data_IF_226444391620
#
_entry.id   IF_226444391620
#
_cell.length_a   1.000
_cell.length_b   1.000
_cell.length_c   1.000
_cell.angle_alpha   90.00
_cell.angle_beta   90.00
_cell.angle_gamma   90.00
#
_symmetry.space_group_name_H-M   'P 1'
#
loop_
_entity.id
_entity.type
_entity.pdbx_description
1 polymer ?
#
# COMPACT_ATOMS: atom_id res chain seq x y z
N UNK A 1 54.37 9.75 9.83
CA UNK A 1 52.81 10.60 9.76
C UNK A 1 51.63 10.74 8.62
N UNK A 2 52.51 10.45 7.74
CA UNK A 2 51.24 11.47 6.32
C UNK A 2 50.38 9.80 5.90
N UNK A 3 50.86 8.78 6.05
CA UNK A 3 50.34 7.50 5.47
C UNK A 3 48.87 7.07 6.16
N UNK A 4 48.56 7.47 8.17
CA UNK A 4 47.80 7.32 8.61
C UNK A 4 46.41 8.56 8.59
N UNK A 5 47.23 9.79 7.86
CA UNK A 5 46.23 11.00 7.41
C UNK A 5 45.78 10.56 6.26
N UNK A 6 45.85 10.00 5.36
CA UNK A 6 45.42 9.98 4.22
C UNK A 6 44.30 8.40 4.11
N UNK A 7 44.59 7.67 5.16
CA UNK A 7 43.79 6.60 5.35
C UNK A 7 42.72 7.05 6.24
N UNK A 8 42.81 7.79 7.01
CA UNK A 8 41.84 8.95 8.14
C UNK A 8 40.54 9.44 7.06
N UNK A 9 41.63 9.87 6.56
CA UNK A 9 40.36 11.10 5.42
C UNK A 9 39.92 10.13 4.35
N UNK A 10 40.12 8.58 4.11
CA UNK A 10 39.75 7.77 2.91
C UNK A 10 38.22 7.67 3.44
N UNK A 11 38.64 6.43 4.70
CA UNK A 11 37.64 6.14 5.39
C UNK A 11 36.60 6.99 5.96
N UNK A 12 36.69 8.29 6.27
CA UNK A 12 35.74 9.79 6.67
C UNK A 12 35.12 9.49 5.36
N UNK A 13 35.87 9.94 4.22
CA UNK A 13 34.88 10.20 3.04
C UNK A 13 34.44 8.69 2.43
N UNK A 14 34.65 7.38 3.12
CA UNK A 14 33.67 6.62 2.11
C UNK A 14 32.22 6.41 3.00
N UNK A 15 32.42 6.61 4.52
CA UNK A 15 31.56 6.41 5.50
C UNK A 15 30.70 7.76 5.43
N UNK A 16 31.20 8.97 4.75
CA UNK A 16 29.72 9.86 4.37
C UNK A 16 29.04 9.53 3.07
N UNK A 17 29.99 8.99 2.16
CA UNK A 17 29.33 8.30 1.05
C UNK A 17 27.95 7.63 1.45
N UNK A 18 28.45 6.21 2.30
CA UNK A 18 27.52 5.39 2.69
C UNK A 18 26.54 6.02 3.46
N UNK A 19 27.03 6.84 4.35
CA UNK A 19 25.40 7.91 5.01
C UNK A 19 24.44 8.17 3.80
N UNK A 20 25.39 8.99 3.11
CA UNK A 20 24.45 9.56 2.06
C UNK A 20 23.39 8.30 1.26
N UNK A 21 24.17 7.40 0.64
CA UNK A 21 23.67 6.36 0.20
C UNK A 21 22.65 5.65 1.28
N UNK A 22 22.38 5.70 1.77
CA UNK A 22 21.71 4.81 3.36
C UNK A 22 20.10 6.09 3.41
N UNK A 23 20.79 7.31 3.22
CA UNK A 23 20.06 8.32 3.52
C UNK A 23 18.71 8.77 2.40
N UNK A 24 19.51 8.11 1.34
CA UNK A 24 18.35 8.13 0.22
C UNK A 24 17.97 7.04 -0.28
N UNK A 25 18.49 5.65 -0.33
CA UNK A 25 17.94 4.61 -0.22
C UNK A 25 16.69 4.60 1.13
N UNK A 26 16.76 5.52 1.93
CA UNK A 26 15.23 5.01 3.22
C UNK A 26 14.39 6.05 2.75
N UNK A 27 14.97 7.36 2.11
CA UNK A 27 13.59 8.19 1.55
C UNK A 27 12.57 7.77 0.29
N UNK A 28 13.62 6.57 -0.31
CA UNK A 28 13.33 6.52 -1.74
C UNK A 28 12.10 4.76 -1.57
N UNK A 29 12.61 4.21 -0.69
CA UNK A 29 12.03 2.81 -0.30
C UNK A 29 11.50 2.90 1.13
N UNK A 30 10.35 2.18 1.27
CA UNK A 30 10.14 1.47 2.43
C UNK A 30 9.74 0.51 2.47
N UNK A 31 10.26 -0.07 4.01
CA UNK A 31 10.21 -1.41 4.38
C UNK A 31 8.94 -2.04 5.10
N UNK A 32 8.21 -2.65 5.07
CA UNK A 32 7.44 -2.83 5.84
C UNK A 32 7.31 -4.91 6.17
N UNK A 33 6.76 -5.04 6.94
CA UNK A 33 6.84 -6.30 7.54
C UNK A 33 4.94 -6.36 7.49
N UNK A 34 4.50 -7.89 6.81
CA UNK A 34 2.99 -7.64 6.53
C UNK A 34 3.10 -8.22 8.27
N UNK A 35 1.62 -7.75 8.48
CA UNK A 35 1.34 -8.32 9.94
C UNK A 35 -0.82 -8.90 9.86
N UNK A 36 -0.65 -9.71 9.82
CA UNK A 36 -1.91 -10.70 9.53
C UNK A 36 -2.52 -10.95 8.08
N UNK A 37 -3.17 -11.11 7.74
CA UNK A 37 -4.18 -11.87 6.14
C UNK A 37 -4.49 -10.99 5.28
N UNK A 38 -4.59 -9.52 5.57
CA UNK A 38 -5.78 -8.88 4.90
C UNK A 38 -5.50 -8.79 3.51
N UNK A 39 -3.93 -9.24 2.98
CA UNK A 39 -3.94 -9.46 1.68
C UNK A 39 -3.97 -11.05 0.98
N UNK A 40 -4.17 -11.71 1.47
CA UNK A 40 -3.78 -12.97 1.17
C UNK A 40 -5.13 -12.97 0.00
N UNK A 41 -4.70 -14.18 -0.96
CA UNK A 41 -3.17 -15.10 -0.69
C UNK A 41 -2.15 -14.09 -1.65
N UNK A 42 -2.27 -13.10 -1.17
CA UNK A 42 -1.08 -12.15 -2.51
C UNK A 42 0.06 -12.20 -1.60
N UNK A 43 -0.35 -10.94 -0.20
CA UNK A 43 0.48 -11.15 0.43
C UNK A 43 0.06 -12.02 2.07
N UNK A 44 1.08 -12.20 2.71
CA UNK A 44 0.81 -13.18 3.57
C UNK A 44 1.66 -12.28 4.98
N UNK A 45 0.77 -12.86 6.04
CA UNK A 45 1.62 -12.66 7.37
C UNK A 45 3.21 -12.77 7.65
N UNK A 46 3.38 -12.18 8.13
CA UNK A 46 5.47 -11.86 8.06
C UNK A 46 6.23 -11.99 6.51
N UNK A 47 5.63 -11.58 5.68
CA UNK A 47 6.36 -11.39 4.75
C UNK A 47 6.52 -9.97 4.55
N UNK A 48 7.81 -9.80 3.96
CA UNK A 48 8.26 -8.53 3.92
C UNK A 48 8.51 -7.70 2.36
N UNK A 49 7.63 -6.76 2.46
CA UNK A 49 7.14 -6.01 1.68
C UNK A 49 8.27 -4.67 1.47
N UNK A 50 8.54 -4.37 0.21
CA UNK A 50 9.67 -3.41 -0.10
C UNK A 50 8.73 -2.15 -0.77
N UNK A 51 8.52 -0.84 -0.90
CA UNK A 51 7.40 -0.24 -1.25
C UNK A 51 8.29 0.85 -1.66
N UNK A 52 7.99 1.76 -3.08
CA UNK A 52 8.70 2.39 -3.40
C UNK A 52 7.97 4.27 -3.75
N UNK A 53 8.36 4.94 -3.19
CA UNK A 53 7.20 5.89 -2.72
C UNK A 53 7.64 7.00 -3.89
N UNK A 54 8.19 7.01 -4.96
CA UNK A 54 8.41 7.99 -5.94
C UNK A 54 7.75 7.58 -7.16
N UNK A 55 7.10 6.42 -7.04
CA UNK A 55 6.11 6.13 -8.58
C UNK A 55 4.87 6.29 -8.53
N UNK A 56 4.48 6.57 -10.01
CA UNK A 56 2.92 7.01 -10.14
C UNK A 56 1.93 6.03 -9.85
N UNK A 57 1.19 5.29 -9.59
CA UNK A 57 0.05 4.59 -8.59
C UNK A 57 -1.02 4.73 -9.81
N UNK A 58 -0.96 3.38 -10.02
CA UNK A 58 -2.53 2.63 -10.97
C UNK A 58 -3.03 1.70 -10.53
N UNK A 59 -4.57 2.13 -11.06
CA UNK A 59 -5.21 0.89 -10.64
C UNK A 59 -4.73 -0.62 -10.36
N UNK A 60 -5.04 -1.49 -9.51
CA UNK A 60 -4.65 -2.80 -9.13
C UNK A 60 -2.94 -2.86 -8.81
N UNK A 61 -2.55 -1.98 -8.40
CA UNK A 61 -1.33 -1.51 -7.81
C UNK A 61 -1.31 -1.74 -6.37
N UNK A 62 -0.73 -2.79 -5.28
CA UNK A 62 -0.87 -3.02 -4.09
C UNK A 62 0.05 -1.61 -3.48
N UNK A 63 -0.73 -0.52 -2.20
CA UNK A 63 0.19 0.62 -1.78
C UNK A 63 0.11 0.28 -0.26
N UNK A 64 1.33 0.53 0.55
CA UNK A 64 1.43 1.33 1.95
C UNK A 64 0.52 2.23 2.23
N UNK A 65 -0.37 2.57 2.50
CA UNK A 65 -1.33 3.79 3.12
C UNK A 65 -1.12 3.77 4.78
N UNK A 66 -1.55 5.15 5.43
CA UNK A 66 -1.52 5.23 6.55
C UNK A 66 -3.18 5.92 6.72
N UNK A 67 -3.79 4.86 7.52
CA UNK A 67 -5.27 5.50 8.23
C UNK A 67 -5.53 6.90 8.96
N UNK A 68 -6.30 7.30 9.19
CA UNK A 68 -6.74 8.71 9.66
C UNK A 68 -6.35 8.28 11.28
N UNK A 69 -5.76 7.34 11.69
CA UNK A 69 -5.31 7.16 13.06
C UNK A 69 -3.80 7.08 13.09
N UNK A 70 -3.19 7.24 12.11
CA UNK A 70 -1.86 6.95 11.49
C UNK A 70 -1.44 5.41 12.00
N UNK A 71 -2.18 4.57 11.78
CA UNK A 71 -2.10 3.15 11.49
C UNK A 71 -1.47 3.14 10.05
N UNK A 72 -0.84 2.04 9.96
CA UNK A 72 -0.12 1.81 8.49
C UNK A 72 -0.80 0.51 7.80
N UNK A 73 -1.17 0.38 6.68
CA UNK A 73 -1.83 -0.53 6.37
C UNK A 73 -1.45 -0.81 4.71
N UNK A 74 -1.94 -2.14 4.22
CA UNK A 74 -1.51 -2.81 2.77
C UNK A 74 -3.01 -3.26 2.15
N UNK A 75 -2.61 -2.67 1.34
CA UNK A 75 -3.92 -2.66 -0.03
C UNK A 75 -4.44 -2.53 -1.16
N UNK A 76 -5.09 -2.93 -1.84
CA UNK A 76 -5.29 -2.90 -3.45
C UNK A 76 -6.00 -1.64 -4.12
N UNK A 77 -5.33 -0.99 -5.21
CA UNK A 77 -6.10 0.05 -5.64
C UNK A 77 -7.31 -0.35 -6.47
N UNK A 78 -8.49 -0.38 -6.06
CA UNK A 78 -9.61 -0.80 -7.00
C UNK A 78 -9.96 0.58 -7.82
N UNK A 79 -10.49 1.22 -7.21
CA UNK A 79 -10.91 2.93 -8.13
C UNK A 79 -9.81 3.78 -7.80
N UNK A 80 -10.07 5.26 -8.44
CA UNK A 80 -9.25 6.49 -8.17
C UNK A 80 -10.14 7.81 -8.45
N UNK A 81 -10.17 9.12 -8.16
CA UNK A 81 -10.67 10.37 -8.43
C UNK A 81 -11.39 10.33 -9.51
N UNK A 82 -12.60 10.88 -9.16
CA UNK A 82 -13.26 10.98 -9.78
C UNK A 82 -15.03 9.63 -10.50
N UNK A 83 -14.50 8.78 -9.85
CA UNK A 83 -15.09 7.39 -9.80
C UNK A 83 -15.61 7.16 -8.80
N UNK A 84 -16.79 6.46 -9.44
CA UNK A 84 -18.20 6.27 -8.40
C UNK A 84 -17.94 4.87 -8.20
N UNK A 85 -18.29 4.45 -6.96
CA UNK A 85 -17.88 3.03 -5.94
C UNK A 85 -19.28 2.77 -5.56
N UNK A 86 -19.87 1.67 -5.65
CA UNK A 86 -21.42 0.94 -5.19
C UNK A 86 -21.19 -0.71 -4.88
N UNK A 87 -22.00 -0.42 -4.06
CA UNK A 87 -21.84 -2.67 -3.69
C UNK A 87 -23.37 -3.07 -4.26
N UNK A 88 -23.19 -4.37 -5.28
CA UNK A 88 -24.31 -4.84 -5.74
C UNK A 88 -24.81 -5.91 -4.47
N UNK A 89 -26.12 -5.97 -4.39
CA UNK A 89 -27.09 -6.74 -3.03
C UNK A 89 -26.30 -8.35 -3.06
N UNK A 90 -25.98 -8.67 -4.54
CA UNK A 90 -25.58 -10.13 -4.87
C UNK A 90 -24.45 -10.79 -4.36
N UNK A 91 -23.99 -9.37 -3.89
CA UNK A 91 -21.84 -9.33 -3.99
C UNK A 91 -21.45 -8.75 -4.94
N UNK A 92 -20.08 -8.32 -4.80
CA UNK A 92 -19.31 -7.31 -5.83
C UNK A 92 -19.34 -5.95 -5.39
N UNK A 93 -18.79 -5.21 -6.14
CA UNK A 93 -18.38 -4.16 -6.45
C UNK A 93 -18.64 -3.37 -7.96
N UNK A 94 -18.75 -2.15 -7.93
CA UNK A 94 -19.26 -1.17 -9.06
C UNK A 94 -18.59 -0.05 -9.14
N UNK A 95 -17.39 -0.02 -10.37
CA UNK A 95 -16.53 1.38 -9.97
C UNK A 95 -17.94 1.84 -11.92
N UNK A 96 -18.37 3.10 -11.21
CA UNK A 96 -19.22 3.78 -12.48
C UNK A 96 -20.39 3.19 -13.26
N UNK A 97 -20.71 2.44 -12.37
CA UNK A 97 -21.66 0.96 -12.53
C UNK A 97 -21.07 -0.21 -13.51
N UNK A 98 -20.18 -0.55 -13.74
CA UNK A 98 -19.55 -1.25 -13.90
C UNK A 98 -18.62 -2.32 -13.54
N UNK A 99 -19.07 -3.58 -13.88
CA UNK A 99 -18.28 -4.88 -12.36
C UNK A 99 -16.61 -5.11 -13.09
N UNK A 100 -15.80 -4.45 -12.36
CA UNK A 100 -14.95 -4.76 -12.54
C UNK A 100 -14.09 -6.18 -12.89
N UNK A 101 -13.35 -5.95 -13.67
CA UNK A 101 -12.90 -7.65 -13.76
C UNK A 101 -11.42 -7.81 -13.23
N UNK A 102 -11.74 -8.78 -11.96
CA UNK A 102 -10.49 -8.87 -11.27
C UNK A 102 -10.60 -10.50 -10.90
N UNK A 103 -8.94 -11.13 -10.86
CA UNK A 103 -8.87 -12.50 -10.17
C UNK A 103 -9.19 -12.47 -8.89
N UNK A 104 -9.82 -12.00 -8.38
CA UNK A 104 -10.08 -12.08 -6.50
C UNK A 104 -10.92 -13.80 -6.64
N UNK A 105 -10.73 -14.55 -5.62
CA UNK A 105 -11.75 -15.56 -5.10
C UNK A 105 -12.57 -15.30 -4.16
N UNK A 106 -12.37 -13.72 -3.82
CA UNK A 106 -13.40 -13.82 -2.31
C UNK A 106 -14.36 -12.89 -3.03
N UNK A 107 -15.77 -13.32 -2.96
CA UNK A 107 -16.78 -12.10 -3.18
C UNK A 107 -16.32 -10.70 -2.34
N UNK A 108 -16.68 -9.89 -2.96
CA UNK A 108 -17.15 -8.61 -2.14
C UNK A 108 -18.15 -7.96 -1.98
N UNK A 109 -18.47 -7.54 -0.41
CA UNK A 109 -19.29 -7.57 0.05
C UNK A 109 -19.17 -5.65 0.93
N UNK A 110 -20.53 -5.16 1.26
CA UNK A 110 -20.09 -3.90 1.79
C UNK A 110 -20.09 -3.73 3.48
N UNK A 111 -19.02 -3.04 3.87
CA UNK A 111 -18.73 -3.45 5.64
C UNK A 111 -19.99 -2.86 6.29
N UNK A 112 -20.57 -3.96 7.17
CA UNK A 112 -21.31 -3.62 8.23
C UNK A 112 -21.08 -2.68 8.85
N UNK A 113 -19.76 -2.44 9.41
CA UNK A 113 -19.56 -1.45 10.68
C UNK A 113 -19.04 -0.21 9.98
N UNK A 114 -19.22 0.06 8.43
CA UNK A 114 -18.60 1.43 8.00
C UNK A 114 -19.60 2.43 8.03
N UNK A 115 -19.30 3.72 8.22
CA UNK A 115 -19.83 5.28 8.01
C UNK A 115 -20.41 4.93 6.41
N UNK A 116 -19.66 4.83 5.56
CA UNK A 116 -19.62 5.08 4.34
C UNK A 116 -20.80 5.17 3.36
N UNK A 117 -21.25 6.16 3.09
CA UNK A 117 -22.67 6.19 2.26
C UNK A 117 -22.35 5.73 0.59
N UNK A 118 -22.97 4.75 -0.11
CA UNK A 118 -23.06 4.30 -0.85
C UNK A 118 -23.93 5.09 -1.88
N UNK A 119 -23.93 5.28 -3.62
CA UNK A 119 -22.73 5.37 -3.89
C UNK A 119 -21.31 6.57 -3.58
N UNK A 120 -20.58 5.97 -3.10
CA UNK A 120 -19.30 6.54 -3.24
C UNK A 120 -18.83 7.39 -3.98
N UNK A 121 -18.78 8.81 -4.21
CA UNK A 121 -18.54 9.56 -5.39
C UNK A 121 -16.63 10.01 -5.35
N UNK A 122 -15.61 9.30 -5.27
CA UNK A 122 -14.11 9.90 -5.14
C UNK A 122 -13.66 10.87 -5.36
N UNK A 123 -13.11 11.77 -4.48
CA UNK A 123 -12.46 13.48 -5.28
C UNK A 123 -11.54 12.91 -5.75
N UNK A 124 -10.75 14.05 -6.71
CA UNK A 124 -9.61 13.91 -7.45
C UNK A 124 -8.66 13.22 -7.09
N UNK A 125 -8.07 13.37 -5.98
CA UNK A 125 -7.14 12.71 -4.99
C UNK A 125 -7.44 11.76 -4.25
N UNK A 126 -8.57 11.25 -4.64
CA UNK A 126 -8.91 10.10 -3.41
C UNK A 126 -8.72 8.83 -4.43
N UNK A 127 -8.30 7.56 -3.46
CA UNK A 127 -8.32 5.90 -4.09
C UNK A 127 -9.36 5.31 -3.37
N UNK A 128 -10.14 4.60 -3.85
CA UNK A 128 -10.62 3.78 -3.19
C UNK A 128 -9.54 1.92 -3.01
N UNK A 129 -9.67 1.58 -2.41
CA UNK A 129 -8.32 0.54 -1.58
C UNK A 129 -8.92 -0.37 -0.91
N UNK A 130 -8.88 -1.92 -1.70
CA UNK A 130 -9.55 -2.97 -0.66
C UNK A 130 -8.32 -3.54 -0.31
N UNK A 131 -8.94 -4.87 0.92
CA UNK A 131 -8.11 -5.88 1.14
C UNK A 131 -8.08 -7.04 0.27
N UNK A 132 -7.55 -7.73 -0.20
CA UNK A 132 -7.13 -8.79 -0.95
C UNK A 132 -7.93 -10.39 -0.59
N UNK A 133 -7.68 -9.79 1.16
CA UNK A 133 -8.69 -10.89 1.50
C UNK A 133 -10.02 -10.13 1.73
N UNK A 134 -10.96 -10.33 1.40
CA UNK A 134 -12.41 -9.24 1.11
C UNK A 134 -12.97 -9.41 2.55
N UNK A 135 -12.78 -11.02 3.23
CA UNK A 135 -13.93 -11.07 4.22
C UNK A 135 -13.15 -10.21 5.69
N UNK A 136 -12.32 -9.56 5.35
CA UNK A 136 -11.33 -8.32 6.12
C UNK A 136 -11.96 -6.72 6.12
N UNK A 137 -13.24 -6.19 6.14
CA UNK A 137 -13.17 -4.73 5.94
C UNK A 137 -12.95 -3.63 5.97
N UNK A 138 -11.42 -3.83 7.13
CA UNK A 138 -11.19 -2.66 7.26
C UNK A 138 -9.77 -1.87 6.65
N UNK A 139 -10.34 -1.92 5.41
CA UNK A 139 -9.73 -0.70 3.97
C UNK A 139 -11.01 -0.01 3.88
N UNK A 140 -10.99 0.51 2.56
CA UNK A 140 -11.83 1.87 1.91
C UNK A 140 -13.92 1.50 2.24
N UNK A 141 -14.17 0.39 2.34
CA UNK A 141 -15.34 0.18 2.94
C UNK A 141 -15.85 0.32 4.43
N UNK A 142 -15.06 0.82 5.25
CA UNK A 142 -15.12 1.30 6.83
C UNK A 142 -14.72 3.18 6.72
N UNK A 143 -13.50 2.89 5.69
CA UNK A 143 -12.29 4.00 6.06
C UNK A 143 -13.38 4.95 5.06
N UNK A 144 -13.89 5.12 4.26
CA UNK A 144 -14.08 6.06 2.64
C UNK A 144 -12.96 6.09 1.84
N UNK A 145 -12.69 7.32 1.06
CA UNK A 145 -11.60 7.19 -0.02
C UNK A 145 -10.65 7.92 0.71
N UNK A 146 -9.25 7.50 0.22
CA UNK A 146 -8.30 7.56 1.38
C UNK A 146 -7.23 8.28 -0.08
N UNK A 147 -6.73 9.31 0.91
CA UNK A 147 -6.54 10.47 0.13
C UNK A 147 -4.81 10.10 -0.66
N UNK A 148 -4.20 11.17 -1.62
CA UNK A 148 -2.83 10.39 -2.15
C UNK A 148 -1.54 10.43 -0.91
N UNK A 149 -2.15 11.60 -0.52
CA UNK A 149 -1.34 11.88 0.89
C UNK A 149 -0.75 10.95 1.88
N UNK A 150 -2.30 9.87 1.85
CA UNK A 150 -1.88 9.35 2.52
C UNK A 150 -1.35 7.81 2.15
N UNK A 151 -1.10 7.80 1.18
CA UNK A 151 -0.47 6.58 0.35
C UNK A 151 0.80 6.50 0.67
N UNK A 152 1.81 5.69 0.94
CA UNK A 152 3.29 6.15 1.76
C UNK A 152 4.59 5.24 0.09
N UNK A 153 3.71 4.61 -0.74
CA UNK A 153 4.26 4.19 -1.39
C UNK A 153 3.56 2.95 -2.25
N UNK A 154 4.23 2.64 -3.64
CA UNK A 154 3.75 1.12 -4.03
C UNK A 154 4.77 -0.13 -4.00
N UNK A 155 4.01 -1.38 -3.95
CA UNK A 155 5.03 -2.42 -3.51
C UNK A 155 5.42 -2.59 -4.96
N UNK A 156 7.07 -2.80 -4.45
CA UNK A 156 8.11 -3.25 -5.64
C UNK A 156 8.37 -4.77 -5.35
N UNK A 157 8.89 -5.01 -4.31
CA UNK A 157 8.91 -6.35 -4.23
C UNK A 157 8.46 -6.94 -2.68
N UNK A 158 8.61 -8.47 -2.91
CA UNK A 158 7.59 -9.36 -1.98
C UNK A 158 8.67 -10.20 -1.55
N UNK A 159 9.37 -10.59 -0.45
CA UNK A 159 10.40 -11.49 0.23
C UNK A 159 9.32 -12.14 0.74
N UNK A 160 9.26 -13.60 0.61
CA UNK A 160 8.57 -14.15 1.36
C UNK A 160 9.41 -15.23 2.17
N UNK A 161 8.71 -14.75 3.64
CA UNK A 161 9.17 -16.10 4.33
C UNK A 161 9.06 -17.55 4.44
N UNK A 162 10.53 -18.10 3.60
CA UNK A 162 9.98 -19.97 3.26
C UNK A 162 10.24 -20.26 4.89
N UNK A 163 9.29 -21.06 5.29
CA UNK A 163 8.84 -21.61 6.77
C UNK A 163 9.40 -22.69 6.26
N UNK A 164 10.78 -23.54 6.56
CA UNK A 164 11.34 -24.80 6.78
C UNK A 164 10.93 -25.77 7.36
#
# INVERSE_FOLDING_TARGET
MGKYRFLFRFIRKTVVLILIIVCLLTFVFQIFRMTGNSMYPYVKDGDFCIFYRLDKIYLNDVVLYEDEKGKERVGRIVASGGQSVTFAEEGGYLVNDYQPIEENPYETYKAEKGKVNYPLLLKEDEYFILNDFRQITTDSRELGGIKKSQIKGKLLFLIRRRNF
#
